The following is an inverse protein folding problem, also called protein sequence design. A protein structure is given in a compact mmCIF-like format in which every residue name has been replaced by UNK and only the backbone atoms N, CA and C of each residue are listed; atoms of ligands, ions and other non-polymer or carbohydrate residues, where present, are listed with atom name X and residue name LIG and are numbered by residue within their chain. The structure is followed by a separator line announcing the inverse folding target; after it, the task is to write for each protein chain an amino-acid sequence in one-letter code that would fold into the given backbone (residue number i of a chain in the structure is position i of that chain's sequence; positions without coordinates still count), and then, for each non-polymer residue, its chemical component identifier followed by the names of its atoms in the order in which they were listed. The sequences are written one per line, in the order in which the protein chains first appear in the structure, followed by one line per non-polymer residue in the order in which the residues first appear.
data_IF_440255299740
#
_entry.id   IF_440255299740
#
_cell.length_a   1.000
_cell.length_b   1.000
_cell.length_c   1.000
_cell.angle_alpha   90.00
_cell.angle_beta   90.00
_cell.angle_gamma   90.00
#
_symmetry.space_group_name_H-M   'P 1'
#
loop_
_entity.id
_entity.type
_entity.pdbx_description
1 polymer ?
#
# COMPACT_ATOMS: atom_id res chain seq x y z
N UNK A 1 35.02 1.06 -6.06
CA UNK A 1 34.06 1.47 -5.25
C UNK A 1 32.51 0.86 -6.20
N UNK A 2 32.74 0.98 -7.08
CA UNK A 2 31.65 0.31 -8.58
C UNK A 2 31.91 -1.47 -8.60
N UNK A 3 32.93 -1.70 -8.50
CA UNK A 3 32.80 -3.00 -8.40
C UNK A 3 32.78 -3.51 -7.27
N UNK A 4 32.85 -3.06 -5.90
CA UNK A 4 32.78 -3.75 -4.14
C UNK A 4 31.09 -3.55 -4.58
N UNK A 5 30.35 -2.27 -5.09
CA UNK A 5 28.92 -2.79 -5.11
C UNK A 5 28.50 -3.38 -5.86
N UNK A 6 29.05 -3.86 -7.44
CA UNK A 6 28.51 -4.72 -8.21
C UNK A 6 28.12 -6.22 -7.50
N UNK A 7 29.71 -6.62 -6.79
CA UNK A 7 29.99 -8.10 -6.40
C UNK A 7 29.09 -8.09 -5.04
N UNK A 8 28.84 -7.08 -4.50
CA UNK A 8 27.36 -7.70 -2.81
C UNK A 8 25.96 -7.53 -4.10
N UNK A 9 25.56 -6.38 -5.09
CA UNK A 9 24.17 -7.32 -5.90
C UNK A 9 24.59 -8.41 -6.52
N UNK A 10 25.17 -9.22 -6.88
CA UNK A 10 25.32 -10.46 -7.74
C UNK A 10 25.63 -11.46 -6.35
N UNK A 11 25.96 -11.22 -5.25
CA UNK A 11 25.79 -11.76 -3.93
C UNK A 11 24.77 -11.92 -3.76
N UNK A 12 23.93 -11.08 -3.90
CA UNK A 12 22.90 -10.72 -3.10
C UNK A 12 21.34 -11.23 -4.38
N UNK A 13 21.24 -11.22 -5.38
CA UNK A 13 20.96 -12.16 -6.55
C UNK A 13 20.86 -13.35 -6.99
N UNK A 14 22.30 -13.83 -6.25
CA UNK A 14 22.38 -15.23 -6.45
C UNK A 14 21.94 -15.99 -4.73
N UNK A 15 21.87 -15.23 -3.71
CA UNK A 15 21.12 -16.07 -2.55
C UNK A 15 19.63 -15.69 -3.04
N UNK A 16 18.91 -14.78 -3.42
CA UNK A 16 17.72 -14.75 -4.01
C UNK A 16 17.40 -15.64 -4.91
N UNK A 17 17.98 -16.35 -5.78
CA UNK A 17 18.16 -17.06 -6.71
C UNK A 17 17.89 -18.81 -6.16
N UNK A 18 18.66 -18.79 -5.03
CA UNK A 18 18.80 -20.40 -4.44
C UNK A 18 18.00 -19.71 -3.52
N UNK A 19 17.25 -19.36 -2.68
CA UNK A 19 15.93 -19.41 -1.66
C UNK A 19 14.55 -19.54 -2.48
N UNK A 20 14.63 -18.65 -3.47
CA UNK A 20 13.17 -18.35 -4.12
C UNK A 20 12.93 -18.74 -5.80
N UNK A 21 12.05 -20.03 -5.48
CA UNK A 21 11.74 -20.60 -6.85
C UNK A 21 11.64 -19.78 -7.68
N UNK A 22 12.08 -20.02 -9.24
CA UNK A 22 11.80 -19.66 -10.84
C UNK A 22 10.36 -19.36 -10.87
N UNK A 23 9.55 -19.99 -10.48
CA UNK A 23 7.89 -20.06 -10.61
C UNK A 23 7.66 -18.47 -10.14
N UNK A 24 7.76 -18.33 -8.56
CA UNK A 24 7.43 -17.56 -7.87
C UNK A 24 8.15 -16.23 -8.36
N UNK A 25 9.11 -16.25 -8.46
CA UNK A 25 10.04 -15.39 -9.01
C UNK A 25 9.41 -14.57 -10.46
N UNK A 26 8.99 -15.57 -11.06
CA UNK A 26 8.69 -15.08 -12.27
C UNK A 26 6.95 -14.27 -12.08
N UNK A 27 6.40 -15.12 -11.31
CA UNK A 27 5.11 -14.20 -10.94
C UNK A 27 5.18 -13.06 -10.03
N UNK A 28 6.01 -12.73 -8.83
CA UNK A 28 6.58 -11.41 -8.63
C UNK A 28 6.47 -10.69 -9.03
N UNK A 29 7.56 -10.90 -10.39
CA UNK A 29 7.65 -9.69 -11.31
C UNK A 29 6.87 -9.17 -12.20
N UNK A 30 5.69 -10.03 -12.39
CA UNK A 30 4.52 -9.40 -12.79
C UNK A 30 3.86 -8.52 -11.94
N UNK A 31 3.03 -9.20 -10.58
CA UNK A 31 2.97 -8.27 -9.68
C UNK A 31 3.08 -7.12 -9.16
N UNK A 32 4.42 -7.23 -9.56
CA UNK A 32 5.52 -5.99 -9.00
C UNK A 32 5.43 -4.72 -10.25
N UNK A 33 5.34 -5.20 -11.61
CA UNK A 33 4.88 -4.93 -12.45
C UNK A 33 3.78 -4.28 -12.80
N UNK A 34 2.74 -4.78 -12.50
CA UNK A 34 1.44 -4.45 -11.95
C UNK A 34 1.37 -3.03 -11.05
N UNK A 35 2.06 -3.43 -9.93
CA UNK A 35 2.00 -2.61 -9.44
C UNK A 35 2.54 -1.22 -9.04
N UNK A 36 3.83 -1.18 -10.54
CA UNK A 36 4.03 -0.08 -10.79
C UNK A 36 3.14 0.79 -11.34
N UNK A 37 2.66 0.20 -12.73
CA UNK A 37 1.13 0.47 -13.33
C UNK A 37 0.47 1.19 -12.70
N UNK A 38 0.01 0.64 -11.82
CA UNK A 38 -1.21 0.99 -10.88
C UNK A 38 -0.90 2.25 -9.63
N UNK A 39 0.49 2.60 -9.24
CA UNK A 39 0.99 3.33 -8.84
C UNK A 39 1.23 4.55 -9.82
N UNK A 40 1.57 4.59 -10.76
CA UNK A 40 1.16 5.51 -11.76
C UNK A 40 0.01 5.92 -12.02
N UNK A 41 -1.04 5.54 -12.59
CA UNK A 41 -2.51 5.27 -12.80
C UNK A 41 -2.77 6.06 -11.44
N UNK A 42 -2.81 5.63 -10.29
CA UNK A 42 -3.29 6.80 -8.71
C UNK A 42 -2.52 8.07 -8.49
N UNK A 43 -0.96 7.78 -9.31
CA UNK A 43 -0.48 9.41 -8.98
C UNK A 43 -1.29 10.40 -10.07
N UNK A 44 -1.33 9.66 -11.24
CA UNK A 44 -2.74 10.60 -12.23
C UNK A 44 -3.85 11.19 -11.83
N UNK A 45 -4.60 9.62 -11.07
CA UNK A 45 -5.47 10.48 -10.31
C UNK A 45 -5.61 10.83 -9.13
N UNK A 46 -4.72 11.16 -8.46
CA UNK A 46 -4.36 12.15 -7.55
C UNK A 46 -4.10 13.84 -7.95
N UNK A 47 -2.77 13.75 -9.31
CA UNK A 47 -2.86 14.99 -9.89
C UNK A 47 -4.19 15.54 -10.71
N UNK A 48 -5.32 14.75 -11.09
CA UNK A 48 -6.48 15.37 -11.42
C UNK A 48 -7.41 15.97 -10.14
N UNK A 49 -7.48 15.06 -9.39
CA UNK A 49 -8.35 15.80 -8.40
C UNK A 49 -7.33 17.32 -8.16
N UNK A 50 -6.15 17.35 -7.53
CA UNK A 50 -5.97 18.78 -7.53
C UNK A 50 -6.16 19.37 -8.51
N UNK A 51 -5.91 19.46 -10.11
CA UNK A 51 -6.08 20.09 -11.10
C UNK A 51 -7.63 20.55 -11.22
N UNK A 52 -8.50 19.85 -10.76
CA UNK A 52 -10.06 19.91 -11.04
C UNK A 52 -10.96 19.81 -9.83
N UNK A 53 -11.31 21.12 -9.73
CA UNK A 53 -12.22 21.78 -8.64
C UNK A 53 -14.33 21.08 -8.53
N UNK A 54 -14.40 20.51 -9.81
CA UNK A 54 -15.48 20.15 -10.39
C UNK A 54 -15.95 18.79 -9.81
N UNK A 55 -14.53 17.84 -9.76
CA UNK A 55 -14.60 16.35 -9.96
C UNK A 55 -13.63 16.24 -8.44
N UNK A 56 -13.93 16.91 -7.28
CA UNK A 56 -14.05 16.55 -5.82
C UNK A 56 -14.54 15.13 -5.29
N UNK A 57 -13.68 14.16 -5.80
CA UNK A 57 -14.04 12.46 -5.50
C UNK A 57 -13.83 12.27 -4.29
N UNK A 58 -14.68 12.38 -3.68
CA UNK A 58 -14.39 11.50 -2.23
C UNK A 58 -15.40 10.37 -2.12
N UNK A 59 -16.60 10.38 -2.18
CA UNK A 59 -18.05 9.51 -2.20
C UNK A 59 -17.85 8.82 -3.63
N UNK A 60 -18.28 9.43 -4.48
CA UNK A 60 -18.37 8.79 -5.88
C UNK A 60 -17.15 7.79 -6.30
N UNK A 61 -16.13 8.50 -6.39
CA UNK A 61 -14.25 7.86 -5.99
C UNK A 61 -14.58 6.41 -5.39
N UNK A 62 -14.67 6.54 -4.19
CA UNK A 62 -15.25 5.53 -3.26
C UNK A 62 -15.92 4.53 -3.94
N UNK A 63 -17.42 4.75 -4.22
CA UNK A 63 -18.25 4.06 -4.20
C UNK A 63 -17.86 2.88 -5.63
N UNK A 64 -17.35 3.97 -6.87
CA UNK A 64 -17.22 3.24 -7.92
C UNK A 64 -15.50 2.00 -7.84
N UNK A 65 -14.43 2.85 -6.92
CA UNK A 65 -13.43 1.85 -6.67
C UNK A 65 -14.12 0.40 -5.90
N UNK A 66 -15.04 0.27 -5.37
CA UNK A 66 -15.80 -0.51 -4.57
C UNK A 66 -15.80 -1.55 -5.50
N UNK A 67 -16.68 -0.89 -6.77
CA UNK A 67 -17.73 -1.53 -7.62
C UNK A 67 -16.61 -2.17 -8.66
N UNK A 68 -15.34 -1.63 -9.16
CA UNK A 68 -14.05 -1.93 -9.96
C UNK A 68 -13.69 -3.42 -9.01
N UNK A 69 -13.26 -3.29 -7.59
CA UNK A 69 -12.54 -4.61 -6.99
C UNK A 69 -13.92 -5.78 -7.12
N UNK A 70 -14.95 -5.03 -6.86
CA UNK A 70 -15.82 -6.05 -6.91
C UNK A 70 -16.08 -6.98 -8.85
N UNK A 71 -15.81 -6.70 -9.05
CA UNK A 71 -15.96 -6.92 -10.85
C UNK A 71 -14.09 -7.77 -10.84
N UNK A 72 -13.13 -6.89 -10.65
CA UNK A 72 -12.26 -7.83 -10.31
C UNK A 72 -11.82 -9.61 -9.94
N UNK A 73 -12.57 -9.54 -8.75
CA UNK A 73 -12.94 -10.67 -8.14
C UNK A 73 -14.06 -11.77 -8.66
N UNK A 74 -15.14 -10.96 -8.95
CA UNK A 74 -16.54 -11.77 -9.87
C UNK A 74 -15.84 -12.38 -11.27
N UNK A 75 -15.09 -11.80 -12.14
CA UNK A 75 -14.85 -12.04 -13.32
C UNK A 75 -13.64 -13.08 -12.97
N UNK A 76 -13.97 -14.52 -14.00
CA UNK A 76 -12.97 -15.29 -14.12
C UNK A 76 -11.54 -15.23 -14.16
N UNK A 77 -10.86 -16.35 -14.24
CA UNK A 77 -9.28 -15.96 -14.39
C UNK A 77 -9.11 -16.85 -15.39
N UNK A 78 -9.78 -16.03 -16.29
CA UNK A 78 -9.35 -16.70 -18.22
C UNK A 78 -7.95 -15.83 -18.92
N UNK A 79 -7.27 -16.26 -20.04
CA UNK A 79 -6.35 -15.51 -20.74
C UNK A 79 -6.91 -14.04 -21.50
N UNK A 80 -8.27 -14.40 -22.17
CA UNK A 80 -9.24 -13.46 -22.20
C UNK A 80 -9.56 -12.38 -21.38
N UNK A 81 -9.64 -12.66 -20.26
CA UNK A 81 -10.31 -11.67 -19.50
C UNK A 81 -9.23 -10.65 -18.75
N UNK A 82 -7.81 -11.25 -18.83
CA UNK A 82 -6.90 -11.22 -18.46
C UNK A 82 -6.69 -9.50 -18.64
N UNK A 83 -7.08 -9.13 -19.66
CA UNK A 83 -6.49 -7.30 -19.89
C UNK A 83 -7.37 -6.49 -19.11
N UNK A 84 -8.60 -7.09 -20.00
CA UNK A 84 -10.15 -6.30 -19.08
C UNK A 84 -9.92 -6.31 -17.64
N UNK A 85 -9.54 -7.07 -17.16
CA UNK A 85 -9.22 -7.33 -15.20
C UNK A 85 -7.94 -5.90 -15.32
N UNK A 86 -7.22 -6.07 -15.98
CA UNK A 86 -5.74 -5.40 -15.68
C UNK A 86 -6.58 -4.06 -15.94
N UNK A 87 -7.77 -3.65 -17.12
CA UNK A 87 -8.26 -2.41 -17.34
C UNK A 87 -8.54 -2.19 -15.56
N UNK A 88 -9.63 -3.00 -15.44
CA UNK A 88 -10.34 -2.42 -14.07
C UNK A 88 -8.93 -2.23 -12.85
N UNK A 89 -7.94 -3.12 -12.78
CA UNK A 89 -7.19 -2.40 -12.05
C UNK A 89 -6.50 -1.19 -11.92
N UNK A 90 -5.87 -0.61 -13.08
CA UNK A 90 -5.94 0.26 -13.65
C UNK A 90 -7.13 1.77 -13.20
N UNK A 91 -8.12 1.37 -13.71
CA UNK A 91 -8.93 1.97 -12.80
C UNK A 91 -9.38 2.55 -11.56
N UNK A 92 -9.22 1.21 -10.91
CA UNK A 92 -9.43 0.85 -9.37
C UNK A 92 -8.55 1.82 -9.06
N UNK A 93 -7.21 1.71 -9.15
CA UNK A 93 -5.85 2.50 -8.79
C UNK A 93 -6.08 3.68 -8.72
N UNK A 94 -6.51 4.37 -10.41
CA UNK A 94 -6.72 5.84 -10.55
C UNK A 94 -7.87 6.52 -9.45
N UNK A 95 -9.27 5.82 -9.21
CA UNK A 95 -10.16 6.18 -8.48
C UNK A 95 -9.70 6.03 -7.13
N UNK A 96 -8.63 5.18 -6.56
CA UNK A 96 -7.80 5.31 -5.31
C UNK A 96 -7.32 6.37 -4.75
N UNK A 97 -6.31 7.14 -6.04
CA UNK A 97 -5.51 7.84 -6.35
C UNK A 97 -6.70 9.36 -6.48
N UNK A 98 -7.39 9.74 -6.76
CA UNK A 98 -8.90 10.56 -6.57
C UNK A 98 -9.11 10.44 -5.75
N UNK A 99 -9.22 9.26 -4.75
CA UNK A 99 -10.33 9.21 -3.41
C UNK A 99 -9.39 9.95 -2.41
N UNK A 100 -7.82 9.56 -2.19
CA UNK A 100 -6.94 10.31 -1.88
C UNK A 100 -6.79 12.33 -1.77
N UNK A 101 -7.25 12.52 -2.77
CA UNK A 101 -7.58 14.43 -3.30
C UNK A 101 -7.99 14.86 -1.83
N UNK A 102 -9.02 14.57 -0.74
CA UNK A 102 -9.27 15.19 0.11
C UNK A 102 -7.81 15.31 1.31
N UNK A 103 -7.33 14.01 1.46
CA UNK A 103 -5.99 14.29 2.31
C UNK A 103 -5.25 15.15 1.87
N UNK A 104 -5.01 14.65 0.35
CA UNK A 104 -4.09 15.67 -0.21
C UNK A 104 -4.11 17.41 -0.27
N UNK A 105 -5.45 17.62 -0.65
CA UNK A 105 -5.43 18.97 -0.18
C UNK A 105 -5.47 19.22 1.43
N UNK A 106 -5.71 18.84 2.25
CA UNK A 106 -4.83 19.21 3.76
C UNK A 106 -3.50 19.18 3.59
N UNK A 107 -3.11 18.53 3.51
CA UNK A 107 -1.41 18.39 3.19
C UNK A 107 -0.94 19.10 2.57
N UNK A 108 -1.53 19.98 1.32
CA UNK A 108 -0.99 21.17 0.30
C UNK A 108 -1.21 22.16 1.07
N UNK A 109 -2.53 22.27 1.69
CA UNK A 109 -2.71 23.80 2.64
C UNK A 109 -1.88 24.09 3.73
N UNK A 110 -1.13 22.69 3.94
CA UNK A 110 -0.19 23.16 5.05
C UNK A 110 1.48 23.15 4.64
N UNK A 111 1.78 22.45 3.70
CA UNK A 111 3.09 22.11 2.89
C UNK A 111 2.89 21.58 1.73
N UNK A 112 2.95 21.72 0.58
CA UNK A 112 2.99 20.86 -0.74
C UNK A 112 4.33 20.43 -0.60
N UNK A 113 5.52 20.62 -0.21
CA UNK A 113 6.48 19.77 0.00
C UNK A 113 6.38 18.00 1.21
N UNK A 114 5.79 17.87 1.91
CA UNK A 114 5.01 16.78 2.53
C UNK A 114 4.76 15.57 1.67
N UNK A 115 3.75 16.00 0.57
CA UNK A 115 3.39 15.09 -0.26
C UNK A 115 4.41 14.09 -0.62
N UNK A 116 5.58 15.11 -1.70
CA UNK A 116 6.67 14.10 -2.12
C UNK A 116 7.72 13.64 -0.73
N UNK A 117 7.83 14.17 0.45
CA UNK A 117 8.20 13.17 1.26
C UNK A 117 7.56 12.07 1.65
N UNK A 118 6.55 12.06 1.37
CA UNK A 118 5.24 11.17 2.54
C UNK A 118 5.39 9.75 1.83
N UNK A 119 5.33 10.21 0.22
CA UNK A 119 5.60 9.01 -0.99
C UNK A 119 6.61 8.43 -0.69
N UNK A 120 8.31 8.85 -0.53
CA UNK A 120 9.24 8.32 -0.35
C UNK A 120 9.47 7.76 0.45
N UNK A 121 8.76 8.61 1.80
CA UNK A 121 9.12 7.73 2.91
C UNK A 121 8.30 6.17 2.81
N UNK A 122 6.72 5.88 2.03
CA UNK A 122 6.29 4.99 2.14
C UNK A 122 7.19 4.12 1.04
N UNK A 123 7.42 4.61 -0.01
CA UNK A 123 8.46 3.83 -0.98
C UNK A 123 9.23 3.57 -0.09
N UNK A 124 9.86 3.98 0.56
CA UNK A 124 11.32 3.10 1.49
C UNK A 124 10.61 1.90 2.63
N UNK A 125 9.66 2.06 2.82
CA UNK A 125 9.46 1.32 3.82
C UNK A 125 8.81 0.08 3.26
N UNK A 126 7.64 0.24 2.01
CA UNK A 126 7.63 -0.68 1.64
C UNK A 126 8.53 -1.18 0.60
N UNK A 127 9.46 -0.72 0.05
CA UNK A 127 10.72 -1.78 -0.51
C UNK A 127 11.57 -2.46 0.49
N UNK A 128 11.69 -1.96 2.00
CA UNK A 128 12.12 -2.66 3.13
C UNK A 128 11.58 -3.68 3.23
N UNK A 129 9.91 -3.57 3.82
CA UNK A 129 9.29 -4.74 4.31
C UNK A 129 9.00 -5.54 3.47
N UNK A 130 8.42 -5.20 2.07
CA UNK A 130 8.79 -6.62 1.11
C UNK A 130 9.98 -7.13 0.53
N UNK A 131 11.28 -6.51 0.81
CA UNK A 131 12.36 -7.33 0.83
C UNK A 131 12.62 -8.24 1.96
N UNK A 132 11.80 -7.47 3.37
CA UNK A 132 12.27 -8.74 4.85
C UNK A 132 11.08 -9.74 5.08
N UNK A 133 10.24 -9.56 3.62
CA UNK A 133 9.14 -10.73 3.85
C UNK A 133 9.89 -11.87 2.83
N UNK A 134 10.41 -11.10 1.76
CA UNK A 134 10.62 -12.22 0.72
C UNK A 134 12.03 -12.86 1.30
N UNK A 135 12.95 -12.20 1.89
CA UNK A 135 14.33 -13.01 2.87
C UNK A 135 13.59 -13.66 3.59
N UNK A 136 12.28 -13.56 4.32
CA UNK A 136 12.27 -14.79 5.25
C UNK A 136 12.02 -16.37 4.93
N UNK A 137 11.98 -16.90 6.54
CA UNK A 137 11.51 -18.30 6.33
C UNK A 137 10.26 -18.61 5.63
N UNK A 138 10.14 -19.03 4.95
CA UNK A 138 8.50 -19.88 4.59
C UNK A 138 7.77 -19.82 5.53
N UNK A 139 6.26 -18.96 5.63
CA UNK A 139 4.99 -18.84 6.46
C UNK A 139 5.36 -18.46 7.56
N UNK A 140 6.75 -17.75 7.72
CA UNK A 140 6.98 -17.37 9.18
C UNK A 140 5.97 -16.27 9.47
N UNK A 141 5.31 -15.41 8.19
CA UNK A 141 4.52 -14.00 9.11
C UNK A 141 3.57 -14.35 8.31
N UNK A 142 2.93 -15.59 8.23
CA UNK A 142 1.58 -15.92 7.79
C UNK A 142 0.80 -16.41 9.54
N UNK A 143 1.89 -17.28 10.25
CA UNK A 143 1.08 -17.20 11.77
C UNK A 143 0.98 -15.61 12.25
N UNK A 144 1.46 -14.58 11.93
CA UNK A 144 1.40 -13.41 12.14
C UNK A 144 0.00 -13.05 12.04
N UNK A 145 -1.16 -13.57 11.16
CA UNK A 145 -2.61 -12.71 11.05
C UNK A 145 -3.29 -13.12 12.34
N UNK A 146 -3.29 -14.02 13.06
CA UNK A 146 -4.35 -13.81 14.13
C UNK A 146 -3.85 -12.69 15.18
N UNK A 147 -2.31 -12.55 14.90
CA UNK A 147 -2.39 -10.96 16.12
C UNK A 147 -2.45 -9.40 14.98
N UNK A 148 -1.81 -9.88 14.32
CA UNK A 148 -2.40 -8.96 13.46
C UNK A 148 -4.19 -8.23 12.81
N UNK A 149 -4.98 -9.05 13.12
CA UNK A 149 -6.31 -9.15 12.89
C UNK A 149 -7.18 -8.09 14.17
N UNK A 150 -6.56 -9.31 15.10
CA UNK A 150 -6.62 -8.46 16.76
C UNK A 150 -6.53 -7.35 17.52
N UNK A 151 -5.22 -6.77 16.71
CA UNK A 151 -5.02 -5.43 16.61
C UNK A 151 -5.70 -4.44 16.16
N UNK A 152 -5.76 -4.75 14.73
CA UNK A 152 -6.94 -4.11 13.74
C UNK A 152 -8.37 -4.12 14.36
N UNK A 153 -8.93 -5.26 14.56
CA UNK A 153 -9.78 -5.56 15.84
C UNK A 153 -9.86 -4.46 16.90
N UNK A 154 -9.49 -4.11 17.39
CA UNK A 154 -8.70 -3.63 18.81
C UNK A 154 -8.85 -1.61 18.69
N UNK A 155 -7.98 -1.72 17.35
CA UNK A 155 -7.93 -0.12 16.91
C UNK A 155 -9.11 0.30 16.09
N UNK A 156 -10.34 -0.66 16.01
CA UNK A 156 -11.58 -0.07 15.06
C UNK A 156 -12.44 -0.15 16.59
N UNK A 157 -12.42 -0.72 17.97
CA UNK A 157 -12.71 -0.45 19.43
C UNK A 157 -12.35 1.15 19.18
N UNK A 158 -11.21 1.11 19.37
CA UNK A 158 -10.58 2.36 20.12
C UNK A 158 -10.91 3.95 19.06
N UNK A 159 -10.87 3.32 17.60
CA UNK A 159 -11.35 4.55 16.41
C UNK A 159 -13.31 4.99 16.81
N UNK A 160 -14.04 3.81 17.86
CA UNK A 160 -16.04 3.67 17.40
C UNK A 160 -15.52 4.69 19.36
N UNK A 161 -14.87 4.39 19.98
CA UNK A 161 -14.48 4.69 21.19
C UNK A 161 -14.11 6.62 21.23
N UNK A 162 -13.43 6.60 20.26
CA UNK A 162 -12.36 8.34 20.26
C UNK A 162 -13.47 9.33 19.53
N UNK A 163 -14.77 8.53 18.56
CA UNK A 163 -15.72 9.40 18.16
C UNK A 163 -16.86 9.66 19.27
N UNK A 164 -17.11 8.59 20.04
CA UNK A 164 -17.91 9.41 21.33
C UNK A 164 -17.22 10.71 22.11
N UNK A 165 -15.84 10.42 22.64
CA UNK A 165 -14.98 10.80 23.79
C UNK A 165 -14.02 11.64 23.50
N UNK A 166 -13.42 12.17 22.03
CA UNK A 166 -12.59 13.14 21.36
C UNK A 166 -11.37 13.22 22.19
N UNK A 167 -10.51 12.00 22.52
CA UNK A 167 -9.37 12.08 22.96
C UNK A 167 -8.17 12.15 22.29
N UNK A 168 -7.61 13.65 22.28
CA UNK A 168 -6.34 14.03 21.57
C UNK A 168 -5.44 12.45 21.77
N UNK A 169 -5.16 11.86 22.50
CA UNK A 169 -3.65 11.19 23.01
C UNK A 169 -4.57 9.68 22.44
N UNK A 170 -5.62 9.26 22.02
CA UNK A 170 -6.06 7.99 21.29
C UNK A 170 -6.04 8.04 20.60
N UNK A 171 -5.82 9.10 19.08
CA UNK A 171 -5.79 9.50 17.83
C UNK A 171 -4.46 9.34 17.78
N UNK A 172 -3.36 9.94 18.28
CA UNK A 172 -1.96 9.52 18.54
C UNK A 172 -1.60 8.07 18.33
N UNK A 173 -2.11 7.45 19.26
CA UNK A 173 -2.21 6.53 19.63
C UNK A 173 -2.79 5.12 18.54
N UNK A 174 -4.08 5.20 17.92
CA UNK A 174 -4.48 4.66 16.56
C UNK A 174 -3.37 4.99 15.46
N UNK A 175 -3.11 6.13 15.34
CA UNK A 175 -2.39 6.51 13.76
C UNK A 175 -1.18 5.83 13.70
N UNK A 176 0.13 5.96 15.24
CA UNK A 176 1.04 5.36 15.20
C UNK A 176 0.96 3.34 15.20
N UNK A 177 -0.01 3.25 16.16
CA UNK A 177 -0.21 1.67 16.02
C UNK A 177 -0.61 1.11 14.97
N UNK A 178 -1.54 1.67 14.27
CA UNK A 178 -2.32 1.40 12.79
C UNK A 178 -1.06 1.50 11.30
N UNK A 179 -0.17 2.53 11.71
CA UNK A 179 0.82 2.68 11.03
C UNK A 179 1.80 0.99 11.07
N UNK A 180 1.98 0.66 12.18
CA UNK A 180 2.51 -0.36 12.80
C UNK A 180 1.76 -1.92 11.69
N UNK A 181 0.49 -1.13 12.20
CA UNK A 181 -0.23 -2.91 11.61
C UNK A 181 -0.14 -3.04 10.12
N UNK A 182 -0.31 -1.81 9.83
CA UNK A 182 0.11 -1.68 8.12
C UNK A 182 0.87 -2.12 7.26
N UNK A 183 2.02 -1.87 8.01
CA UNK A 183 3.70 -2.38 7.93
C UNK A 183 3.66 -4.17 8.37
N UNK A 184 2.31 -4.29 9.21
CA UNK A 184 2.67 -5.66 9.63
C UNK A 184 1.92 -6.76 8.23
N UNK A 185 0.99 -6.17 7.85
CA UNK A 185 0.17 -6.63 6.73
C UNK A 185 0.92 -6.27 5.50
N UNK A 186 1.50 -5.92 5.00
CA UNK A 186 2.91 -5.69 3.86
C UNK A 186 3.29 -7.10 4.53
N UNK A 187 4.16 -7.14 5.09
CA UNK A 187 4.92 -8.71 5.43
C UNK A 187 4.27 -9.63 5.22
N UNK A 188 3.09 -9.67 5.37
CA UNK A 188 1.86 -10.64 5.48
C UNK A 188 1.59 -10.97 4.07
N UNK A 189 0.60 -9.80 3.52
CA UNK A 189 0.57 -10.18 2.22
C UNK A 189 1.66 -10.43 0.90
N UNK A 190 2.84 -9.97 1.32
CA UNK A 190 4.02 -10.07 0.84
C UNK A 190 4.45 -11.69 0.65
N UNK A 191 4.44 -12.75 1.88
CA UNK A 191 4.30 -13.60 2.20
C UNK A 191 3.30 -14.42 2.01
N UNK A 192 2.15 -13.74 1.55
CA UNK A 192 1.07 -14.44 0.90
C UNK A 192 0.83 -15.09 -0.33
N UNK A 193 1.61 -13.76 -1.44
CA UNK A 193 1.42 -13.85 -2.55
C UNK A 193 2.51 -14.71 -2.93
N UNK A 194 3.41 -15.23 -2.17
CA UNK A 194 4.73 -16.75 -2.37
C UNK A 194 3.77 -17.84 -2.24
N UNK A 195 3.01 -18.02 -1.04
CA UNK A 195 2.24 -19.16 -0.49
C UNK A 195 1.27 -19.83 -1.71
N UNK A 196 0.80 -18.35 -2.20
CA UNK A 196 -0.49 -18.56 -2.76
C UNK A 196 0.06 -19.23 -4.31
N UNK A 197 1.68 -18.46 -4.35
CA UNK A 197 1.93 -18.92 -5.64
C UNK A 197 2.42 -20.34 -5.62
N UNK A 198 2.97 -20.92 -4.93
CA UNK A 198 3.21 -22.75 -4.38
C UNK A 198 2.09 -23.42 -4.91
N UNK A 199 1.36 -22.84 -3.78
CA UNK A 199 -0.27 -23.86 -3.84
C UNK A 199 -1.16 -23.50 -5.06
N UNK A 200 -0.41 -23.20 -6.07
CA UNK A 200 -0.69 -23.37 -7.63
C UNK A 200 -2.07 -22.10 -8.21
N UNK A 201 -1.84 -20.83 -7.31
CA UNK A 201 -2.50 -19.12 -7.71
C UNK A 201 -1.96 -18.57 -8.89
N UNK A 202 -2.32 -18.55 -9.61
CA UNK A 202 -1.79 -17.54 -10.49
C UNK A 202 -2.09 -16.04 -11.57
N UNK A 203 -2.74 -16.06 -10.09
CA UNK A 203 -3.59 -14.37 -10.65
C UNK A 203 -2.56 -13.40 -9.45
N UNK A 204 -2.17 -12.48 -10.76
CA UNK A 204 -0.84 -11.78 -10.22
C UNK A 204 -1.65 -10.53 -9.70
N UNK A 205 -3.15 -9.98 -10.33
CA UNK A 205 -4.02 -9.03 -10.72
C UNK A 205 -4.52 -8.90 -9.04
N UNK A 206 -4.91 -10.16 -8.90
CA UNK A 206 -5.67 -9.72 -7.52
C UNK A 206 -4.21 -9.46 -6.33
N UNK A 207 -3.11 -10.42 -6.55
CA UNK A 207 -2.49 -10.13 -5.74
C UNK A 207 -1.47 -8.65 -5.70
N UNK A 208 -1.40 -7.95 -6.95
CA UNK A 208 -1.29 -6.54 -7.28
C UNK A 208 -2.04 -5.77 -5.76
N UNK A 209 -3.34 -6.24 -6.52
CA UNK A 209 -4.59 -5.63 -5.82
C UNK A 209 -4.32 -5.40 -4.14
N UNK A 210 -4.11 -6.43 -3.53
CA UNK A 210 -3.28 -6.74 -2.05
C UNK A 210 -2.68 -5.53 -2.04
N UNK A 211 -1.11 -5.88 -2.71
CA UNK A 211 -0.01 -4.77 -2.45
C UNK A 211 -0.29 -3.87 -2.32
N UNK A 212 -1.14 -3.23 -3.21
CA UNK A 212 -1.72 -1.35 -3.51
C UNK A 212 -2.10 -0.95 -2.67
N UNK A 213 -3.40 -1.67 -2.14
CA UNK A 213 -3.95 -1.21 -0.82
C UNK A 213 -3.35 -1.16 0.46
N UNK A 214 -2.08 -2.28 0.88
CA UNK A 214 -1.09 -1.72 1.61
C UNK A 214 -0.55 -0.54 1.49
N UNK A 215 0.17 -0.36 0.25
CA UNK A 215 1.02 0.65 -0.22
C UNK A 215 0.48 2.12 -0.03
N UNK A 216 -0.90 2.54 -0.20
CA UNK A 216 -2.07 3.79 -0.08
C UNK A 216 -2.56 3.48 1.25
N UNK A 217 -2.24 2.46 2.45
CA UNK A 217 -2.27 2.67 3.87
C UNK A 217 -1.39 3.18 4.28
N UNK A 218 -0.47 2.57 3.93
CA UNK A 218 1.13 2.99 4.62
C UNK A 218 1.31 4.59 4.21
N UNK A 219 0.84 5.24 2.87
CA UNK A 219 1.33 6.11 2.28
C UNK A 219 0.06 7.27 3.25
N UNK A 220 -0.45 7.03 3.11
CA UNK A 220 -2.26 7.57 3.71
C UNK A 220 -1.47 7.97 5.29
N UNK A 221 -1.38 7.21 6.24
CA UNK A 221 -0.78 6.83 7.28
C UNK A 221 0.52 8.47 7.70
N UNK A 222 1.50 7.76 6.97
CA UNK A 222 2.72 9.00 6.63
C UNK A 222 2.42 10.57 6.31
N UNK A 223 1.77 10.34 5.44
CA UNK A 223 1.11 11.53 5.66
C UNK A 223 0.30 12.19 6.57
N UNK A 224 -0.16 11.63 7.21
CA UNK A 224 -1.03 12.48 8.36
C UNK A 224 0.14 12.81 9.43
N UNK A 225 0.56 11.64 9.29
CA UNK A 225 1.61 11.52 10.81
C UNK A 225 2.28 13.36 10.50
N UNK A 226 3.16 13.35 9.04
CA UNK A 226 3.86 14.21 8.77
C UNK A 226 3.19 15.49 8.77
N UNK A 227 2.58 15.73 8.54
CA UNK A 227 1.02 17.12 8.35
C UNK A 227 1.27 17.22 9.57
N UNK A 228 0.86 15.92 11.10
CA UNK A 228 0.09 16.61 12.28
C UNK A 228 2.28 16.98 12.82
N UNK A 229 3.04 16.61 12.48
CA UNK A 229 4.42 16.58 13.11
C UNK A 229 4.85 18.40 12.38
N UNK A 230 4.50 18.77 10.97
CA UNK A 230 4.95 20.37 10.57
C UNK A 230 3.57 21.47 11.48
N UNK A 231 2.29 21.01 12.01
CA UNK A 231 1.30 21.73 12.67
C UNK A 231 1.76 21.92 14.09
N UNK A 232 2.35 20.67 14.32
CA UNK A 232 2.55 20.95 15.91
C UNK A 232 3.83 21.93 16.25
N UNK A 233 4.91 21.69 15.02
CA UNK A 233 6.15 22.65 14.91
C UNK A 233 5.64 24.19 14.58
N UNK A 234 5.02 24.54 14.26
CA UNK A 234 3.84 25.47 14.00
C UNK A 234 3.88 26.58 15.04
N UNK A 235 3.15 25.14 16.36
CA UNK A 235 2.31 26.05 17.32
C UNK A 235 3.43 26.40 17.97
N UNK A 236 4.66 25.84 17.88
CA UNK A 236 5.90 26.43 19.04
C UNK A 236 6.31 27.03 18.88
N UNK A 237 6.90 27.93 17.62
CA UNK A 237 7.54 28.47 16.73
C UNK A 237 6.43 30.28 16.96
N UNK A 238 5.40 30.09 17.29
CA UNK A 238 5.13 31.00 17.34
C UNK A 238 4.34 31.27 19.11
#
# INVERSE_FOLDING_TARGET
MTKTVVDSMQRFVNTFNLKIEKPVQTHLRRVYGALSASMMAAAVGAFVHVATTYWKGTIWSLLLSIVLLLLINGTPHTRENEKLRFCYLIGFSFLSGLSTGPLLDFVISIKPSLVVSAFLASATVFVSFSMAALYAPDRKYLYLIGSLLGMLSTMCWLSLFNLFFGFSFLFQVNLYAGLAVMCGFLLYDTQLIMEKRRMGDTDYIRHCVDLFVDFIGILRRIMIVLAQKEVSLICVVI
#
